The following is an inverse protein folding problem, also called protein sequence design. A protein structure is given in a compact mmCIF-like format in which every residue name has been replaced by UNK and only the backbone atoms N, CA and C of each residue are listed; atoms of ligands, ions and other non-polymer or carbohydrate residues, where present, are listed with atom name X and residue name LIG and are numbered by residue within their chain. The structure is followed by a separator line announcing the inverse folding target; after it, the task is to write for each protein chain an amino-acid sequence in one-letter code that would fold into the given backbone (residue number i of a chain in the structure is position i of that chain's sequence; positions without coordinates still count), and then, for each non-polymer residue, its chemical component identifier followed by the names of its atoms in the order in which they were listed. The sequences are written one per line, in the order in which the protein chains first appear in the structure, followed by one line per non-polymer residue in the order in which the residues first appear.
data_IF_687052604862
#
_entry.id   IF_687052604862
#
_cell.length_a   1.000
_cell.length_b   1.000
_cell.length_c   1.000
_cell.angle_alpha   90.00
_cell.angle_beta   90.00
_cell.angle_gamma   90.00
#
_symmetry.space_group_name_H-M   'P 1'
#
loop_
_entity.id
_entity.type
_entity.pdbx_description
1 polymer ?
#
# COMPACT_ATOMS: atom_id res chain seq x y z
N UNK A 1 56.94 42.93 -1.48
CA UNK A 1 56.72 41.44 -0.26
C UNK A 1 55.12 41.01 -0.16
N UNK A 2 54.91 41.93 1.11
CA UNK A 2 53.50 41.58 1.69
C UNK A 2 52.70 41.64 0.59
N UNK A 3 52.13 41.83 -0.63
CA UNK A 3 51.15 42.23 -1.51
C UNK A 3 50.83 40.73 -2.15
N UNK A 4 51.80 40.30 -2.49
CA UNK A 4 51.90 38.91 -3.33
C UNK A 4 52.15 37.99 -2.17
N UNK A 5 52.39 38.02 -0.87
CA UNK A 5 51.57 37.07 0.36
C UNK A 5 50.51 36.66 0.32
N UNK A 6 49.92 37.80 0.77
CA UNK A 6 48.28 38.27 1.01
C UNK A 6 47.76 37.68 -0.12
N UNK A 7 47.85 38.04 -1.71
CA UNK A 7 47.41 37.57 -2.74
C UNK A 7 47.88 35.83 -3.17
N UNK A 8 48.31 34.96 -2.50
CA UNK A 8 48.30 33.69 -2.74
C UNK A 8 47.77 33.14 -1.25
N UNK A 9 47.82 33.70 -0.22
CA UNK A 9 46.94 33.41 0.96
C UNK A 9 45.48 33.38 0.63
N UNK A 10 45.00 34.15 -0.01
CA UNK A 10 43.85 33.88 -0.26
C UNK A 10 43.11 33.51 -1.54
N UNK A 11 44.24 33.39 -2.87
CA UNK A 11 43.90 32.22 -3.49
C UNK A 11 43.85 30.89 -3.11
N UNK A 12 44.99 30.63 -1.97
CA UNK A 12 44.89 29.13 -1.37
C UNK A 12 43.34 29.17 -0.39
N UNK A 13 43.37 30.12 -0.24
CA UNK A 13 41.39 30.02 0.98
C UNK A 13 40.10 29.99 -0.01
N UNK A 14 40.13 30.71 -1.01
CA UNK A 14 39.79 30.01 -2.24
C UNK A 14 39.56 28.92 -2.73
N UNK A 15 40.65 28.49 -3.01
CA UNK A 15 40.77 27.18 -3.72
C UNK A 15 40.33 25.91 -2.37
N UNK A 16 40.95 26.31 -1.56
CA UNK A 16 39.86 25.62 -0.36
C UNK A 16 38.53 25.14 -0.21
N UNK A 17 38.17 26.39 -0.23
CA UNK A 17 36.62 26.37 0.10
C UNK A 17 35.77 26.22 -1.33
N UNK A 18 36.32 26.63 -2.26
CA UNK A 18 36.00 25.85 -3.74
C UNK A 18 36.28 24.56 -3.65
N UNK A 19 37.36 23.49 -3.33
CA UNK A 19 37.04 22.50 -3.06
C UNK A 19 36.64 21.35 -2.18
N UNK A 20 36.11 22.54 -1.25
CA UNK A 20 35.17 22.11 -0.08
C UNK A 20 33.92 21.88 -0.66
N UNK A 21 33.76 23.12 -1.11
CA UNK A 21 32.05 22.71 -2.29
C UNK A 21 31.82 21.90 -2.81
N UNK A 22 32.63 22.18 -3.77
CA UNK A 22 32.67 20.73 -5.26
C UNK A 22 32.44 19.27 -4.18
N UNK A 23 33.52 19.03 -2.96
CA UNK A 23 33.28 18.03 -2.26
C UNK A 23 31.71 17.67 -1.69
N UNK A 24 31.15 18.90 -1.33
CA UNK A 24 29.93 18.74 -0.54
C UNK A 24 28.67 18.47 -1.90
N UNK A 25 28.89 19.03 -2.87
CA UNK A 25 28.05 19.02 -4.19
C UNK A 25 28.21 17.86 -4.36
N UNK A 26 29.50 16.90 -4.69
CA UNK A 26 29.73 15.40 -5.22
C UNK A 26 28.65 14.14 -4.40
N UNK A 27 29.03 14.36 -2.93
CA UNK A 27 28.66 13.98 -1.88
C UNK A 27 26.73 13.85 -1.83
N UNK A 28 26.40 15.29 -2.51
CA UNK A 28 25.16 15.34 -2.36
C UNK A 28 24.65 14.93 -3.43
N UNK A 29 25.11 14.54 -4.60
CA UNK A 29 24.59 13.88 -5.96
C UNK A 29 24.73 12.67 -5.90
N UNK A 30 25.80 11.92 -4.74
CA UNK A 30 25.35 10.35 -4.52
C UNK A 30 24.57 10.39 -3.88
N UNK A 31 24.10 10.71 -2.72
CA UNK A 31 23.27 10.79 -1.86
C UNK A 31 21.57 10.75 -2.74
N UNK A 32 21.49 11.45 -3.73
CA UNK A 32 20.59 11.78 -4.57
C UNK A 32 20.47 9.85 -5.71
N UNK A 33 21.31 9.72 -5.83
CA UNK A 33 21.57 8.46 -6.77
C UNK A 33 21.60 7.36 -6.29
N UNK A 34 21.91 7.32 -4.83
CA UNK A 34 21.83 5.92 -4.08
C UNK A 34 20.45 6.07 -3.22
N UNK A 35 19.53 7.27 -3.35
CA UNK A 35 18.10 7.14 -3.38
C UNK A 35 17.39 6.81 -4.14
N UNK A 36 17.73 7.14 -5.62
CA UNK A 36 16.83 6.87 -6.65
C UNK A 36 17.22 5.43 -7.04
N UNK A 37 18.30 4.67 -6.38
CA UNK A 37 18.80 3.26 -7.45
C UNK A 37 17.69 2.53 -6.05
N UNK A 38 17.65 2.44 -5.07
CA UNK A 38 16.70 2.09 -3.53
C UNK A 38 15.84 1.88 -4.18
N UNK A 39 15.17 2.96 -4.84
CA UNK A 39 13.56 3.57 -4.70
C UNK A 39 13.29 2.79 -6.02
N UNK A 40 14.16 2.22 -7.39
CA UNK A 40 14.14 1.44 -8.08
C UNK A 40 14.25 -0.20 -7.59
N UNK A 41 14.96 -0.51 -6.52
CA UNK A 41 15.25 -1.67 -6.10
C UNK A 41 13.79 -2.14 -5.05
N UNK A 42 13.28 -0.82 -4.16
CA UNK A 42 11.96 -0.82 -3.73
C UNK A 42 11.00 -1.64 -4.83
N UNK A 43 10.82 -0.57 -6.04
CA UNK A 43 9.77 -1.10 -7.06
C UNK A 43 9.29 -2.53 -7.86
N UNK A 44 11.12 -3.25 -7.29
CA UNK A 44 11.83 -4.40 -7.93
C UNK A 44 11.14 -5.51 -6.47
N UNK A 45 10.77 -5.17 -5.86
CA UNK A 45 10.39 -6.23 -4.51
C UNK A 45 12.11 -6.17 -3.83
N UNK A 46 12.86 -5.95 -4.36
CA UNK A 46 14.40 -6.29 -3.76
C UNK A 46 14.65 -5.62 -2.54
N UNK A 47 14.07 -5.45 -1.05
CA UNK A 47 13.78 -4.51 -0.13
C UNK A 47 15.18 -4.54 0.42
N UNK A 48 16.03 -5.67 0.63
CA UNK A 48 17.46 -6.33 1.01
C UNK A 48 18.33 -5.05 0.48
N UNK A 49 17.94 -4.80 -0.60
CA UNK A 49 18.96 -4.25 -1.63
C UNK A 49 18.84 -2.97 -1.62
N UNK A 50 17.57 -2.48 -1.06
CA UNK A 50 17.20 -1.07 -1.04
C UNK A 50 17.50 -0.31 0.27
N UNK A 51 17.34 -1.36 1.44
CA UNK A 51 17.62 -0.42 2.83
C UNK A 51 18.62 0.02 2.74
N UNK A 52 19.97 -1.17 2.44
CA UNK A 52 21.59 -0.29 2.93
C UNK A 52 21.70 1.43 1.90
N UNK A 53 20.83 1.01 0.83
CA UNK A 53 20.98 2.44 -0.34
C UNK A 53 20.37 3.97 0.27
N UNK A 54 19.16 3.51 1.14
CA UNK A 54 18.56 5.00 1.61
C UNK A 54 19.20 4.64 3.18
N UNK A 55 19.94 4.11 3.50
CA UNK A 55 20.55 4.32 5.31
C UNK A 55 22.03 5.06 4.88
N UNK A 56 22.41 5.04 3.66
CA UNK A 56 23.12 5.91 3.46
C UNK A 56 23.23 6.93 2.84
N UNK A 57 22.16 6.96 2.31
CA UNK A 57 21.78 8.28 1.35
C UNK A 57 21.61 8.95 2.95
N UNK A 58 20.60 8.34 3.03
CA UNK A 58 20.03 9.43 4.64
C UNK A 58 21.72 9.49 5.48
N UNK A 59 22.32 9.22 5.64
CA UNK A 59 23.60 9.65 6.68
C UNK A 59 24.44 10.05 5.53
N UNK A 60 24.55 10.93 4.78
CA UNK A 60 25.06 11.60 3.74
C UNK A 60 24.39 12.68 4.04
N UNK A 61 23.01 12.95 3.91
CA UNK A 61 21.92 13.72 4.25
C UNK A 61 22.83 14.58 5.50
N UNK A 62 22.47 13.61 6.12
CA UNK A 62 22.57 14.07 7.78
C UNK A 62 24.07 14.90 7.93
N UNK A 63 24.77 14.06 7.46
CA UNK A 63 26.63 14.83 7.51
C UNK A 63 27.01 16.32 6.77
N UNK A 64 25.84 16.13 5.24
CA UNK A 64 26.37 17.38 4.81
C UNK A 64 25.50 18.42 4.79
N UNK A 65 24.07 18.47 5.02
CA UNK A 65 23.34 19.53 5.12
C UNK A 65 22.37 19.59 6.96
N UNK A 66 22.72 18.58 7.72
CA UNK A 66 22.64 18.44 8.96
C UNK A 66 21.08 17.99 9.07
N UNK A 67 20.72 17.51 10.49
CA UNK A 67 19.95 16.48 11.07
C UNK A 67 18.03 16.97 10.88
N UNK A 68 18.79 18.60 10.45
CA UNK A 68 17.10 18.94 10.15
C UNK A 68 17.03 19.79 9.46
N UNK A 69 17.49 19.13 8.20
CA UNK A 69 17.57 20.05 6.73
C UNK A 69 16.13 18.60 5.90
N UNK A 70 15.45 19.68 5.14
CA UNK A 70 14.42 19.53 4.36
C UNK A 70 14.79 18.01 3.14
N UNK A 71 15.62 18.15 2.79
CA UNK A 71 16.49 17.00 1.86
C UNK A 71 16.08 15.82 3.25
N UNK A 72 16.84 15.80 4.21
CA UNK A 72 17.12 14.63 5.52
C UNK A 72 16.25 14.37 5.76
N UNK A 73 14.75 14.95 5.88
CA UNK A 73 13.70 14.80 5.76
C UNK A 73 13.11 13.93 5.15
N UNK A 74 13.26 14.46 3.35
CA UNK A 74 12.82 13.28 2.45
C UNK A 74 13.71 11.88 2.38
N UNK A 75 14.43 12.05 2.60
CA UNK A 75 15.66 10.83 3.11
C UNK A 75 14.61 10.07 4.04
N UNK A 76 14.35 10.29 5.63
CA UNK A 76 14.21 9.97 6.26
C UNK A 76 12.09 8.97 5.59
N UNK A 77 11.86 10.01 5.32
CA UNK A 77 10.23 9.56 4.48
C UNK A 77 10.76 8.21 3.53
N UNK A 78 11.68 8.28 2.63
CA UNK A 78 11.73 7.30 1.59
C UNK A 78 12.51 6.43 2.57
N UNK A 79 13.15 6.20 3.42
CA UNK A 79 13.38 5.03 4.43
C UNK A 79 12.28 4.31 4.82
N UNK A 80 11.28 5.38 5.95
CA UNK A 80 10.40 4.97 6.53
C UNK A 80 9.18 4.20 5.51
N UNK A 81 9.28 4.50 4.08
CA UNK A 81 7.81 4.29 2.95
C UNK A 81 8.68 2.90 2.66
N UNK A 82 10.11 2.53 2.50
CA UNK A 82 10.41 1.20 2.58
C UNK A 82 9.89 0.08 4.14
N UNK A 83 10.47 0.78 4.84
CA UNK A 83 9.99 -0.19 6.20
C UNK A 83 8.09 -0.13 6.17
N UNK A 84 8.04 0.52 5.87
CA UNK A 84 6.27 0.12 5.45
C UNK A 84 5.88 -0.79 4.55
N UNK A 85 6.36 -0.68 3.23
CA UNK A 85 5.84 -1.41 2.19
C UNK A 85 6.86 -3.38 3.11
N UNK A 86 7.50 -2.78 3.68
CA UNK A 86 8.32 -4.43 4.54
C UNK A 86 7.13 -4.66 5.91
N UNK A 87 6.28 -3.86 6.19
CA UNK A 87 5.84 -4.34 7.21
C UNK A 87 6.07 -3.96 8.38
N UNK A 88 7.23 -3.56 8.73
CA UNK A 88 8.42 -2.97 9.53
C UNK A 88 7.90 -1.84 10.36
N UNK A 89 6.35 -1.28 10.68
CA UNK A 89 5.56 -0.16 11.02
C UNK A 89 6.53 0.09 12.01
N UNK A 90 7.00 -0.57 13.10
CA UNK A 90 7.24 0.55 14.21
C UNK A 90 8.47 0.63 13.98
N UNK A 91 9.27 0.60 13.13
CA UNK A 91 10.70 1.37 12.10
C UNK A 91 10.22 2.39 11.33
N UNK A 92 9.30 2.13 10.72
CA UNK A 92 9.02 3.47 9.67
C UNK A 92 7.97 4.71 10.44
N UNK A 93 7.20 4.40 11.70
CA UNK A 93 6.86 5.57 12.36
C UNK A 93 7.59 6.94 12.46
N UNK A 94 8.65 6.18 13.72
CA UNK A 94 9.55 6.91 14.34
C UNK A 94 10.09 8.40 13.16
N UNK A 95 10.73 7.55 11.65
CA UNK A 95 10.98 8.60 10.97
C UNK A 95 10.01 8.99 10.23
N UNK A 96 9.12 9.09 9.87
CA UNK A 96 8.20 9.30 9.34
C UNK A 96 7.54 10.56 10.24
N UNK A 97 7.42 10.67 11.63
CA UNK A 97 7.37 11.56 12.81
C UNK A 97 8.42 12.38 12.79
N UNK A 98 9.37 12.30 12.35
CA UNK A 98 11.15 12.98 12.63
C UNK A 98 10.95 13.59 11.19
N UNK A 99 10.46 12.98 10.35
CA UNK A 99 10.53 14.18 8.97
C UNK A 99 9.48 14.56 8.98
N UNK A 100 8.32 14.79 9.52
CA UNK A 100 6.90 15.46 9.54
C UNK A 100 7.61 16.60 10.44
N UNK A 101 8.33 16.68 11.59
CA UNK A 101 8.63 17.68 12.57
C UNK A 101 9.40 18.68 11.89
N UNK A 102 10.53 17.97 11.28
CA UNK A 102 11.43 18.89 10.38
C UNK A 102 10.93 19.60 9.38
N UNK A 103 9.66 18.87 8.55
CA UNK A 103 9.17 19.91 7.27
C UNK A 103 8.36 21.03 7.92
N UNK A 104 8.23 20.99 9.12
CA UNK A 104 6.62 21.56 9.66
C UNK A 104 7.87 23.00 10.83
N UNK A 105 9.15 22.62 11.02
CA UNK A 105 10.07 23.61 11.69
C UNK A 105 10.97 24.79 11.10
N UNK A 106 11.46 23.75 9.48
CA UNK A 106 12.11 24.35 8.25
C UNK A 106 11.09 25.31 7.21
N UNK A 107 10.15 24.58 7.47
CA UNK A 107 9.42 25.23 5.76
C UNK A 107 7.63 25.45 6.49
N UNK A 108 7.83 25.84 7.38
CA UNK A 108 6.06 25.89 8.11
C UNK A 108 4.91 24.91 8.31
N UNK A 109 4.25 25.23 8.97
CA UNK A 109 3.04 24.02 9.11
C UNK A 109 1.72 24.34 7.59
N UNK A 110 2.47 25.19 6.95
CA UNK A 110 0.73 25.46 6.04
C UNK A 110 1.78 25.17 4.44
N UNK A 111 3.23 24.40 4.69
CA UNK A 111 4.09 23.90 3.23
C UNK A 111 3.53 22.91 3.04
N UNK A 112 3.63 22.95 1.17
CA UNK A 112 3.22 21.45 0.40
C UNK A 112 4.11 20.06 1.15
N UNK A 113 5.15 20.43 1.45
CA UNK A 113 6.40 19.25 1.32
C UNK A 113 5.55 19.13 2.69
N UNK A 114 5.58 19.58 3.92
CA UNK A 114 4.39 19.22 5.20
C UNK A 114 3.57 18.45 4.94
N UNK A 115 2.39 18.51 4.04
CA UNK A 115 1.31 17.69 3.05
C UNK A 115 1.50 17.16 3.18
N UNK A 116 2.42 16.96 2.64
CA UNK A 116 2.78 15.37 2.01
C UNK A 116 3.50 14.08 3.25
N UNK A 117 4.68 15.03 3.97
CA UNK A 117 4.44 14.05 5.06
C UNK A 117 3.15 14.12 6.10
N UNK A 118 2.35 14.87 5.82
CA UNK A 118 1.63 14.33 6.67
C UNK A 118 0.63 13.04 6.05
N UNK A 119 0.57 13.25 4.68
CA UNK A 119 0.00 11.91 3.77
C UNK A 119 0.46 11.04 4.05
N UNK A 120 1.58 10.74 4.35
CA UNK A 120 2.51 9.88 4.23
C UNK A 120 2.56 8.93 5.65
N UNK A 121 2.81 9.71 6.47
CA UNK A 121 2.10 9.32 8.12
C UNK A 121 0.44 8.98 8.21
N UNK A 122 -0.31 9.48 7.56
CA UNK A 122 -1.47 8.70 7.75
C UNK A 122 -1.55 7.81 6.83
N UNK A 123 -1.02 7.58 5.77
CA UNK A 123 -1.15 6.08 5.38
C UNK A 123 -0.16 4.95 5.87
N UNK A 124 0.46 5.03 6.80
CA UNK A 124 0.60 4.39 7.97
C UNK A 124 -0.39 4.06 8.82
N UNK A 125 -0.41 5.46 9.12
CA UNK A 125 -1.75 4.76 10.14
C UNK A 125 -3.10 4.15 9.37
N UNK A 126 -3.18 4.37 8.64
CA UNK A 126 -4.39 3.61 7.85
C UNK A 126 -3.72 2.43 7.20
N UNK A 127 -2.55 2.24 7.31
CA UNK A 127 -1.97 0.55 7.33
C UNK A 127 -1.62 -0.37 8.42
N UNK A 128 -1.71 0.08 9.31
CA UNK A 128 -1.75 0.08 10.97
C UNK A 128 -3.02 0.03 11.84
N UNK A 129 -3.94 0.09 10.49
CA UNK A 129 -5.73 0.35 11.12
C UNK A 129 -6.15 1.51 12.23
N UNK A 130 -5.23 2.02 12.51
CA UNK A 130 -5.06 3.48 13.41
C UNK A 130 -5.71 4.51 12.87
N UNK A 131 -7.45 4.18 11.80
CA UNK A 131 -7.89 4.65 11.53
C UNK A 131 -8.22 6.51 11.91
N UNK A 132 -8.56 6.64 13.29
CA UNK A 132 -8.59 7.87 13.91
C UNK A 132 -7.68 8.60 14.29
N UNK A 133 -6.21 8.26 13.91
CA UNK A 133 -5.37 9.29 13.91
C UNK A 133 -5.08 9.43 12.60
N UNK A 134 -5.12 8.22 11.46
CA UNK A 134 -4.87 8.49 10.00
C UNK A 134 -5.98 10.35 9.79
N UNK A 135 -7.30 10.12 9.86
CA UNK A 135 -8.12 10.76 9.27
C UNK A 135 -7.90 12.18 9.20
N UNK A 136 -7.53 12.99 10.78
CA UNK A 136 -7.03 14.02 10.92
C UNK A 136 -6.00 14.96 10.15
N UNK A 137 -5.25 13.81 10.05
CA UNK A 137 -3.77 13.44 8.84
C UNK A 137 -3.95 14.13 7.60
N UNK A 138 -4.60 13.25 7.10
CA UNK A 138 -5.37 13.11 5.54
C UNK A 138 -6.25 14.60 5.49
N UNK A 139 -7.10 14.90 6.36
CA UNK A 139 -7.65 16.21 6.31
C UNK A 139 -6.91 17.34 6.35
N UNK A 140 -6.09 17.43 7.65
CA UNK A 140 -5.05 18.64 7.21
C UNK A 140 -4.02 18.77 6.27
N UNK A 141 -3.70 17.72 5.26
CA UNK A 141 -2.97 17.34 4.44
C UNK A 141 -3.85 18.34 3.01
N UNK A 142 -5.01 17.98 2.78
CA UNK A 142 -5.53 18.51 2.07
C UNK A 142 -6.54 20.13 1.94
N UNK A 143 -6.49 20.20 3.05
CA UNK A 143 -6.72 21.71 3.82
C UNK A 143 -5.72 22.32 3.37
N UNK A 144 -3.95 22.04 3.23
CA UNK A 144 -2.97 22.78 2.99
C UNK A 144 -2.71 22.67 1.51
N UNK A 145 -2.86 21.63 0.76
CA UNK A 145 -2.90 21.77 -0.63
C UNK A 145 -4.17 22.67 -1.49
N UNK A 146 -5.35 22.62 -0.73
CA UNK A 146 -6.31 23.24 -1.51
C UNK A 146 -5.52 25.11 -1.54
N UNK A 147 -4.88 25.40 -0.32
CA UNK A 147 -4.95 26.74 0.57
C UNK A 147 -3.57 27.14 -0.38
N UNK A 148 -2.73 26.01 -0.62
CA UNK A 148 -1.65 26.90 -1.00
C UNK A 148 -1.59 26.48 -2.70
N UNK A 149 -2.17 25.68 -3.11
CA UNK A 149 -1.42 25.36 -4.29
C UNK A 149 -3.37 25.21 -5.13
N UNK A 150 -3.86 25.27 -4.66
CA UNK A 150 -5.22 25.66 -5.01
C UNK A 150 -6.32 24.09 -5.49
N UNK A 151 -7.99 24.23 -5.10
CA UNK A 151 -8.94 23.14 -5.03
C UNK A 151 -8.52 22.37 -6.43
N UNK A 152 -7.65 22.85 -7.57
CA UNK A 152 -7.84 22.33 -8.57
C UNK A 152 -6.44 21.84 -8.80
N UNK A 153 -5.74 21.74 -8.12
CA UNK A 153 -4.58 21.39 -8.25
C UNK A 153 -4.53 19.19 -8.65
N UNK A 154 -3.02 19.02 -9.03
CA UNK A 154 -3.01 17.73 -9.12
C UNK A 154 -2.74 16.81 -7.60
N UNK A 155 -2.43 17.69 -6.65
CA UNK A 155 -1.88 17.47 -5.46
C UNK A 155 -2.76 17.33 -4.39
N UNK A 156 -3.75 18.41 -4.43
CA UNK A 156 -4.98 18.37 -3.98
C UNK A 156 -5.91 17.64 -4.74
N UNK A 157 -6.16 16.80 -5.58
CA UNK A 157 -6.64 15.21 -6.07
C UNK A 157 -6.16 14.71 -5.39
N UNK A 158 -4.79 14.39 -5.33
CA UNK A 158 -3.98 12.76 -5.06
C UNK A 158 -4.47 12.75 -3.03
N UNK A 159 -4.57 13.70 -2.34
CA UNK A 159 -4.79 14.09 -1.30
C UNK A 159 -6.39 13.79 -0.88
N UNK A 160 -7.12 14.13 -1.89
CA UNK A 160 -8.86 14.00 -2.22
C UNK A 160 -8.38 12.71 -2.63
N UNK A 161 -7.93 11.85 -3.19
CA UNK A 161 -7.88 10.16 -3.71
C UNK A 161 -7.26 9.06 -2.35
N UNK A 162 -6.39 10.05 -1.55
CA UNK A 162 -5.97 9.31 -0.01
C UNK A 162 -6.82 9.12 0.79
N UNK A 163 -7.64 10.46 0.94
CA UNK A 163 -8.78 11.00 2.07
C UNK A 163 -10.06 9.85 1.78
N UNK A 164 -10.31 9.88 0.66
CA UNK A 164 -11.10 8.57 -0.22
C UNK A 164 -11.40 7.40 0.21
N UNK A 165 -9.79 6.76 0.21
CA UNK A 165 -9.20 5.47 0.15
C UNK A 165 -9.02 5.04 1.99
N UNK A 166 -8.92 5.91 2.63
CA UNK A 166 -9.22 6.05 3.83
C UNK A 166 -10.70 5.58 4.30
N UNK A 167 -11.89 6.71 3.88
CA UNK A 167 -13.14 6.21 4.04
C UNK A 167 -13.95 5.02 3.87
N UNK A 168 -13.21 4.63 2.62
CA UNK A 168 -13.65 3.25 1.80
C UNK A 168 -12.98 2.33 2.97
N UNK A 169 -11.43 1.99 3.32
CA UNK A 169 -11.45 1.15 4.13
C UNK A 169 -12.46 1.12 5.57
N UNK A 170 -12.53 2.55 5.87
CA UNK A 170 -13.79 2.49 7.08
C UNK A 170 -14.82 1.99 7.00
N UNK A 171 -15.74 1.88 5.43
CA UNK A 171 -16.58 1.52 4.98
C UNK A 171 -17.74 2.34 5.01
N UNK A 172 -17.02 3.64 5.11
CA UNK A 172 -17.68 5.26 5.11
C UNK A 172 -17.85 5.67 3.07
N UNK A 173 -18.72 4.41 2.35
CA UNK A 173 -18.73 4.73 1.27
C UNK A 173 -19.09 5.82 0.69
N UNK A 174 -19.92 6.36 1.37
CA UNK A 174 -21.14 7.71 1.16
C UNK A 174 -20.00 8.94 0.76
N UNK A 175 -18.82 9.11 1.80
CA UNK A 175 -17.73 9.92 2.24
C UNK A 175 -16.53 9.37 1.16
N UNK A 176 -16.57 8.65 0.98
CA UNK A 176 -15.46 8.31 -0.08
C UNK A 176 -15.99 8.46 -1.78
N UNK A 177 -16.82 8.25 -2.21
CA UNK A 177 -17.76 8.73 -3.31
C UNK A 177 -17.07 9.86 -3.90
N UNK A 178 -18.07 11.17 -3.00
CA UNK A 178 -17.48 12.51 -3.75
C UNK A 178 -16.12 12.89 -3.56
N UNK A 179 -15.26 12.26 -2.83
CA UNK A 179 -13.69 12.57 -3.18
C UNK A 179 -13.16 12.21 -4.06
N UNK A 180 -13.53 10.86 -4.52
CA UNK A 180 -13.00 9.85 -5.77
C UNK A 180 -13.37 10.78 -7.03
N UNK A 181 -14.78 10.78 -7.33
CA UNK A 181 -15.31 12.12 -8.42
C UNK A 181 -14.95 12.83 -8.29
N UNK A 182 -14.59 13.90 -6.97
CA UNK A 182 -14.28 15.11 -7.62
C UNK A 182 -12.29 15.25 -7.92
N UNK A 183 -11.57 14.42 -7.20
CA UNK A 183 -9.73 13.61 -7.41
C UNK A 183 -10.02 13.55 -9.06
N UNK A 184 -10.89 12.76 -9.59
CA UNK A 184 -10.95 12.40 -10.99
C UNK A 184 -11.54 13.68 -12.11
N UNK A 185 -12.43 14.41 -11.60
CA UNK A 185 -12.72 15.55 -11.98
C UNK A 185 -11.15 16.54 -12.18
N UNK A 186 -10.67 17.35 -11.30
CA UNK A 186 -9.24 17.31 -11.27
C UNK A 186 -7.90 16.98 -11.97
N UNK A 187 -7.84 15.23 -12.15
CA UNK A 187 -6.87 15.13 -12.80
C UNK A 187 -7.45 14.91 -14.17
N UNK A 188 -8.69 14.68 -14.74
CA UNK A 188 -9.15 14.93 -16.25
C UNK A 188 -8.68 16.56 -16.75
N UNK A 189 -9.56 17.41 -16.03
CA UNK A 189 -9.14 18.44 -16.63
C UNK A 189 -7.54 19.22 -16.26
N UNK A 190 -7.00 18.56 -15.08
CA UNK A 190 -5.52 19.53 -15.14
C UNK A 190 -4.18 18.84 -16.10
N UNK A 191 -4.73 17.06 -16.60
CA UNK A 191 -3.99 16.35 -16.98
C UNK A 191 -4.18 15.84 -18.24
N UNK A 192 -5.23 16.00 -18.52
CA UNK A 192 -6.05 15.40 -19.84
C UNK A 192 -6.67 14.20 -19.29
N UNK A 193 -7.80 13.69 -19.87
CA UNK A 193 -8.85 12.83 -20.15
C UNK A 193 -8.18 11.11 -20.10
N UNK A 194 -6.98 11.32 -21.01
CA UNK A 194 -6.33 10.25 -21.41
C UNK A 194 -4.98 9.71 -20.08
N UNK A 195 -4.87 10.93 -19.34
CA UNK A 195 -3.19 10.84 -18.52
C UNK A 195 -3.33 9.40 -17.45
N UNK A 196 -2.26 8.54 -16.75
CA UNK A 196 -2.24 7.53 -16.13
C UNK A 196 -2.66 7.95 -14.79
N UNK A 197 -2.95 9.04 -14.36
CA UNK A 197 -3.43 9.82 -12.94
C UNK A 197 -5.32 9.68 -13.26
N UNK A 198 -5.60 9.58 -14.09
CA UNK A 198 -7.07 9.57 -14.80
C UNK A 198 -7.63 8.04 -14.76
N UNK A 199 -6.45 7.10 -15.11
CA UNK A 199 -6.56 5.24 -15.19
C UNK A 199 -7.01 5.08 -14.29
N UNK A 200 -6.19 5.39 -12.74
CA UNK A 200 -5.65 4.86 -11.58
C UNK A 200 -6.79 5.35 -10.67
N UNK A 201 -7.37 7.07 -10.94
CA UNK A 201 -8.39 7.24 -10.01
C UNK A 201 -10.29 6.71 -10.64
N UNK A 202 -10.41 6.14 -12.10
CA UNK A 202 -11.22 5.81 -12.99
C UNK A 202 -11.19 3.93 -12.01
N UNK A 203 -10.01 3.24 -11.68
CA UNK A 203 -9.69 2.08 -11.20
C UNK A 203 -10.39 2.08 -9.84
N UNK A 204 -9.78 2.95 -9.03
CA UNK A 204 -10.28 3.28 -7.49
C UNK A 204 -11.99 3.68 -7.36
N UNK A 205 -12.14 4.34 -8.06
CA UNK A 205 -14.07 4.70 -7.75
C UNK A 205 -14.57 3.45 -8.34
N UNK A 206 -13.91 2.57 -9.34
CA UNK A 206 -14.94 1.34 -9.64
C UNK A 206 -14.84 0.15 -8.42
N UNK A 207 -13.63 0.08 -8.02
CA UNK A 207 -13.10 -0.55 -6.76
C UNK A 207 -14.75 -0.15 -5.55
N UNK A 208 -14.72 1.02 -5.42
CA UNK A 208 -15.56 1.41 -4.38
C UNK A 208 -16.89 1.47 -4.89
N UNK A 209 -17.45 1.09 -6.10
CA UNK A 209 -18.63 0.64 -7.01
C UNK A 209 -19.03 -0.92 -6.54
N UNK A 210 -17.98 -1.62 -7.05
CA UNK A 210 -17.71 -2.93 -6.68
C UNK A 210 -18.31 -3.21 -5.59
N UNK A 211 -17.06 -2.44 -4.62
CA UNK A 211 -17.79 -3.20 -3.17
C UNK A 211 -19.28 -2.69 -2.70
N UNK A 212 -19.98 -1.88 -2.92
CA UNK A 212 -20.89 -1.29 -3.08
C UNK A 212 -22.28 -2.07 -3.83
N UNK A 213 -21.75 -3.15 -4.46
CA UNK A 213 -22.54 -4.13 -5.76
C UNK A 213 -23.00 -3.03 -6.68
N UNK A 214 -22.51 -2.15 -7.01
CA UNK A 214 -23.41 -1.15 -8.24
C UNK A 214 -21.92 -1.64 -9.61
N UNK A 215 -22.15 -2.99 -9.96
CA UNK A 215 -21.12 -3.75 -11.23
C UNK A 215 -21.26 -2.98 -12.35
N UNK A 216 -22.69 -2.84 -12.89
CA UNK A 216 -23.15 -1.83 -13.74
C UNK A 216 -21.95 -0.69 -13.97
N UNK A 217 -22.09 0.33 -12.70
CA UNK A 217 -21.40 1.40 -12.63
C UNK A 217 -19.41 1.00 -12.82
N UNK A 218 -19.48 0.25 -12.10
CA UNK A 218 -17.71 -0.24 -11.96
C UNK A 218 -17.35 -0.68 -13.05
N UNK A 219 -17.79 -1.77 -14.20
CA UNK A 219 -17.70 -2.10 -15.07
C UNK A 219 -16.63 -1.07 -16.20
N UNK A 220 -17.70 0.10 -16.63
CA UNK A 220 -16.99 0.85 -18.12
C UNK A 220 -16.35 1.68 -17.29
N UNK A 221 -16.05 2.20 -15.87
CA UNK A 221 -14.79 2.84 -15.08
C UNK A 221 -13.50 1.57 -15.68
N UNK A 222 -13.87 0.71 -14.93
CA UNK A 222 -12.51 -0.46 -15.24
C UNK A 222 -12.13 -0.60 -16.93
N UNK A 223 -13.15 -0.84 -17.84
CA UNK A 223 -12.47 -0.95 -18.69
C UNK A 223 -12.52 0.51 -19.74
N UNK A 224 -12.27 1.80 -19.14
CA UNK A 224 -11.56 2.87 -19.54
C UNK A 224 -10.51 3.10 -19.37
N UNK A 225 -10.22 2.57 -17.84
CA UNK A 225 -9.33 2.77 -17.05
C UNK A 225 -7.89 1.99 -17.94
N UNK A 226 -8.27 0.39 -17.85
CA UNK A 226 -7.64 -0.56 -18.55
C UNK A 226 -7.07 0.22 -20.33
N UNK A 227 -8.07 0.85 -20.71
CA UNK A 227 -7.89 1.16 -22.65
C UNK A 227 -7.12 2.42 -22.64
N UNK A 228 -7.11 2.83 -21.40
CA UNK A 228 -6.11 4.49 -21.25
C UNK A 228 -4.97 3.68 -20.91
N UNK A 229 -4.39 2.70 -20.11
CA UNK A 229 -3.35 2.05 -19.44
C UNK A 229 -2.87 1.63 -20.63
N UNK A 230 -3.24 0.58 -21.55
CA UNK A 230 -2.89 -0.36 -22.16
C UNK A 230 -2.47 1.05 -24.04
N UNK A 231 -2.98 2.19 -23.82
CA UNK A 231 -2.43 3.13 -24.88
C UNK A 231 -1.23 3.84 -24.59
N UNK A 232 -1.29 4.04 -23.45
CA UNK A 232 0.11 4.95 -22.93
C UNK A 232 1.11 4.21 -22.01
N UNK A 233 1.29 3.09 -21.21
CA UNK A 233 1.90 2.59 -20.57
C UNK A 233 2.05 0.82 -21.12
N UNK A 234 1.11 0.85 -22.21
CA UNK A 234 1.33 -0.90 -22.52
C UNK A 234 0.74 -2.33 -22.32
N UNK A 235 0.23 -2.96 -22.84
CA UNK A 235 -0.21 -4.16 -22.20
C UNK A 235 0.43 -4.92 -21.63
N UNK A 236 1.63 -4.43 -21.27
CA UNK A 236 2.04 -5.54 -19.94
C UNK A 236 2.75 -4.68 -19.30
N UNK A 237 2.37 -3.83 -19.19
CA UNK A 237 2.63 -2.45 -17.83
C UNK A 237 1.99 -3.28 -16.40
N UNK A 238 2.64 -2.91 -15.27
CA UNK A 238 2.00 -3.75 -13.94
C UNK A 238 0.65 -2.39 -13.67
N UNK A 239 0.86 -1.18 -14.56
CA UNK A 239 -0.90 -0.74 -13.52
C UNK A 239 -1.62 -1.24 -14.42
N UNK A 240 -1.41 -1.97 -15.72
CA UNK A 240 -2.37 -2.57 -16.48
C UNK A 240 -3.09 -4.20 -15.85
N UNK A 241 -1.40 -4.83 -15.57
CA UNK A 241 -1.94 -6.15 -14.48
C UNK A 241 -3.30 -5.70 -13.50
N UNK A 242 -2.73 -4.74 -12.65
CA UNK A 242 -3.47 -4.28 -11.44
C UNK A 242 -4.83 -3.80 -12.12
N UNK A 243 -5.45 -3.03 -12.68
CA UNK A 243 -6.52 -3.08 -13.59
C UNK A 243 -7.43 -3.95 -14.16
N UNK A 244 -6.75 -5.00 -14.97
CA UNK A 244 -7.06 -6.23 -14.89
C UNK A 244 -7.20 -7.37 -13.90
N UNK A 245 -6.55 -7.32 -13.02
CA UNK A 245 -7.05 -8.05 -11.57
C UNK A 245 -8.04 -7.63 -11.14
N UNK A 246 -8.41 -5.93 -11.13
CA UNK A 246 -9.58 -5.51 -10.38
C UNK A 246 -10.79 -5.64 -11.20
N UNK A 247 -10.92 -5.89 -13.03
CA UNK A 247 -11.54 -6.40 -13.65
C UNK A 247 -12.15 -7.79 -13.79
N UNK A 248 -10.98 -8.69 -13.24
CA UNK A 248 -11.28 -10.14 -13.03
C UNK A 248 -12.24 -10.38 -12.16
N UNK A 249 -11.87 -9.77 -11.10
CA UNK A 249 -12.42 -9.77 -9.79
C UNK A 249 -14.07 -8.96 -9.83
N UNK A 250 -14.16 -8.21 -10.69
CA UNK A 250 -15.80 -7.44 -10.90
C UNK A 250 -16.29 -8.59 -11.80
N UNK A 251 -15.64 -9.68 -12.62
CA UNK A 251 -16.22 -10.63 -13.21
C UNK A 251 -16.53 -11.71 -12.35
N UNK A 252 -15.80 -12.29 -11.42
CA UNK A 252 -16.04 -13.42 -10.42
C UNK A 252 -17.07 -12.44 -10.20
N UNK A 253 -17.41 -11.34 -9.15
CA UNK A 253 -18.51 -11.24 -8.36
C UNK A 253 -20.06 -11.33 -9.07
N UNK A 254 -19.45 -10.97 -10.78
CA UNK A 254 -20.89 -11.29 -11.35
C UNK A 254 -21.09 -12.93 -11.97
N UNK A 255 -20.27 -13.42 -11.09
CA UNK A 255 -20.73 -14.68 -11.52
C UNK A 255 -19.96 -15.48 -12.87
N UNK A 256 -18.90 -14.64 -13.92
CA UNK A 256 -18.66 -14.75 -14.79
C UNK A 256 -16.89 -15.29 -14.58
N UNK A 257 -17.07 -16.23 -14.24
CA UNK A 257 -15.74 -17.41 -13.69
C UNK A 257 -14.49 -17.78 -15.11
N UNK A 258 -15.27 -17.54 -16.00
CA UNK A 258 -14.65 -18.05 -17.07
C UNK A 258 -13.62 -16.59 -17.66
N UNK A 259 -14.22 -15.14 -17.33
CA UNK A 259 -13.67 -14.31 -17.68
C UNK A 259 -13.07 -13.76 -16.88
N UNK A 260 -13.17 -14.25 -15.84
CA UNK A 260 -12.17 -13.89 -14.39
C UNK A 260 -10.69 -14.66 -14.64
N UNK A 261 -11.26 -15.86 -14.89
CA UNK A 261 -9.93 -16.45 -14.83
C UNK A 261 -9.02 -16.11 -16.26
N UNK A 262 -9.40 -15.39 -17.52
CA UNK A 262 -8.13 -15.46 -18.66
C UNK A 262 -8.04 -14.06 -17.88
N UNK A 263 -8.57 -13.19 -17.20
CA UNK A 263 -8.04 -12.01 -16.64
C UNK A 263 -7.12 -12.22 -15.64
N UNK A 264 -7.54 -13.20 -14.53
CA UNK A 264 -5.99 -13.15 -13.63
C UNK A 264 -5.44 -13.58 -14.34
N UNK A 265 -5.01 -14.39 -15.16
CA UNK A 265 -3.83 -15.23 -15.46
C UNK A 265 -3.08 -14.19 -16.30
N UNK A 266 -3.50 -13.32 -17.23
CA UNK A 266 -3.10 -12.36 -17.94
C UNK A 266 -2.40 -11.38 -17.04
N UNK A 267 -3.16 -11.05 -16.00
CA UNK A 267 -2.48 -10.04 -14.75
C UNK A 267 -1.41 -10.64 -13.92
N UNK A 268 -1.27 -11.71 -13.73
CA UNK A 268 -0.11 -12.42 -13.60
C UNK A 268 0.61 -12.62 -13.83
N UNK A 269 0.82 -13.40 -15.66
CA UNK A 269 1.76 -13.40 -16.58
C UNK A 269 2.48 -11.68 -16.87
N UNK A 270 1.54 -10.29 -16.66
CA UNK A 270 2.09 -9.32 -17.35
C UNK A 270 3.08 -8.95 -15.67
N UNK A 271 2.63 -9.15 -14.72
CA UNK A 271 3.58 -9.41 -13.59
C UNK A 271 4.74 -10.18 -13.22
N UNK A 272 4.69 -11.63 -13.50
CA UNK A 272 6.25 -12.56 -13.61
C UNK A 272 6.38 -11.57 -14.59
N UNK A 273 6.66 -11.28 -15.96
CA UNK A 273 7.57 -10.82 -16.88
C UNK A 273 8.05 -9.41 -16.09
N UNK A 274 7.36 -8.23 -15.85
CA UNK A 274 7.70 -7.09 -15.70
C UNK A 274 8.65 -6.58 -14.11
N UNK A 275 7.95 -7.56 -13.63
CA UNK A 275 8.78 -7.65 -11.91
C UNK A 275 9.37 -8.68 -11.44
N UNK A 276 8.96 -9.84 -11.90
CA UNK A 276 10.05 -11.02 -11.86
C UNK A 276 8.87 -11.96 -10.54
N UNK A 277 9.45 -13.08 -11.05
CA UNK A 277 8.45 -14.68 -10.68
C UNK A 277 8.73 -14.42 -8.92
N UNK A 278 9.48 -13.66 -8.33
CA UNK A 278 9.57 -13.78 -6.93
C UNK A 278 8.68 -12.46 -6.25
N UNK A 279 7.99 -11.33 -6.88
CA UNK A 279 7.56 -10.59 -6.64
C UNK A 279 6.51 -10.38 -5.84
N UNK A 280 6.25 -9.99 -4.56
CA UNK A 280 5.17 -9.73 -4.09
C UNK A 280 4.01 -9.79 -4.72
N UNK A 281 3.67 -8.79 -5.83
CA UNK A 281 2.42 -8.59 -6.66
C UNK A 281 2.23 -9.71 -7.64
N UNK A 282 3.36 -11.01 -7.53
CA UNK A 282 3.09 -11.98 -8.04
C UNK A 282 2.34 -12.76 -6.96
N UNK A 283 2.73 -12.93 -6.05
CA UNK A 283 1.57 -13.71 -4.41
C UNK A 283 0.49 -13.29 -4.98
N UNK A 284 0.56 -11.96 -4.97
CA UNK A 284 -0.91 -11.35 -5.07
C UNK A 284 -2.13 -12.00 -5.90
N UNK A 285 -1.45 -11.56 -7.14
CA UNK A 285 -2.02 -12.20 -8.13
C UNK A 285 -2.11 -14.00 -7.82
N UNK A 286 -1.18 -14.59 -7.38
CA UNK A 286 -1.40 -15.68 -7.62
C UNK A 286 -2.50 -16.32 -6.49
N UNK A 287 -2.67 -15.70 -5.22
CA UNK A 287 -3.73 -15.69 -4.55
C UNK A 287 -5.13 -15.35 -4.95
N UNK A 288 -5.56 -14.81 -5.78
CA UNK A 288 -6.55 -14.51 -6.17
C UNK A 288 -7.39 -15.12 -7.28
N UNK A 289 -6.47 -16.24 -8.19
CA UNK A 289 -6.24 -17.44 -9.39
C UNK A 289 -6.52 -18.28 -8.36
N UNK A 290 -6.13 -18.53 -7.07
CA UNK A 290 -6.20 -19.75 -6.46
C UNK A 290 -7.74 -19.79 -5.75
N UNK A 291 -7.93 -18.18 -5.25
CA UNK A 291 -9.35 -18.42 -4.34
C UNK A 291 -10.27 -18.42 -5.88
N UNK A 292 -10.41 -18.02 -7.18
CA UNK A 292 -11.12 -18.13 -8.43
C UNK A 292 -11.49 -20.09 -8.18
N UNK A 293 -10.26 -20.71 -8.46
CA UNK A 293 -9.93 -22.08 -8.10
C UNK A 293 -10.96 -22.62 -7.03
N UNK A 294 -10.70 -21.90 -6.18
CA UNK A 294 -10.98 -22.67 -5.03
C UNK A 294 -12.37 -22.58 -5.02
N UNK A 295 -13.55 -21.74 -5.43
CA UNK A 295 -14.63 -21.79 -5.00
C UNK A 295 -15.43 -22.72 -6.47
N UNK A 296 -14.45 -23.20 -7.41
CA UNK A 296 -15.15 -23.83 -8.83
C UNK A 296 -14.96 -25.04 -8.12
N UNK A 297 -14.34 -25.61 -6.76
CA UNK A 297 -14.11 -26.66 -6.20
C UNK A 297 -12.37 -27.66 -6.85
N UNK A 298 -11.93 -26.62 -7.84
CA UNK A 298 -10.56 -27.14 -8.17
C UNK A 298 -9.67 -26.77 -7.64
N UNK A 299 -9.85 -27.62 -6.34
CA UNK A 299 -8.79 -27.67 -4.98
C UNK A 299 -6.90 -27.98 -5.75
N UNK A 300 -7.00 -29.20 -6.72
CA UNK A 300 -6.01 -29.06 -7.38
C UNK A 300 -5.02 -28.47 -7.93
N UNK A 301 -5.72 -27.29 -8.53
CA UNK A 301 -5.41 -26.17 -9.33
C UNK A 301 -4.80 -24.63 -8.47
N UNK A 302 -5.67 -24.90 -7.18
CA UNK A 302 -5.73 -23.49 -6.58
C UNK A 302 -4.19 -23.73 -5.38
N UNK A 303 -4.22 -24.83 -4.52
CA UNK A 303 -3.26 -25.84 -3.77
C UNK A 303 -1.99 -24.79 -4.06
N UNK A 304 -1.34 -25.16 -5.56
CA UNK A 304 -0.06 -24.87 -5.96
C UNK A 304 0.27 -23.84 -5.93
N UNK A 305 -0.54 -22.43 -6.11
CA UNK A 305 -0.81 -21.22 -6.34
C UNK A 305 -0.65 -20.24 -4.73
N UNK A 306 -1.29 -21.07 -4.14
CA UNK A 306 -1.44 -20.40 -2.79
C UNK A 306 0.13 -20.62 -2.11
N UNK A 307 0.60 -22.22 -2.16
CA UNK A 307 1.74 -22.79 -1.71
C UNK A 307 3.25 -21.30 -2.53
N UNK A 308 2.75 -21.56 -3.34
CA UNK A 308 3.88 -20.74 -4.54
C UNK A 308 3.78 -19.06 -3.58
N UNK A 309 2.04 -18.25 -3.28
CA UNK A 309 2.47 -17.35 -3.15
C UNK A 309 3.23 -17.09 -1.72
N UNK A 310 2.45 -17.92 -0.91
CA UNK A 310 2.99 -17.86 0.37
C UNK A 310 4.69 -18.18 0.67
N UNK A 311 5.17 -19.17 -0.09
CA UNK A 311 6.54 -18.68 -0.60
C UNK A 311 6.87 -17.26 -0.71
N UNK A 312 6.44 -16.92 -1.14
CA UNK A 312 7.18 -15.51 -2.29
C UNK A 312 7.02 -14.49 -0.95
N UNK A 313 5.47 -14.64 -0.22
CA UNK A 313 5.74 -13.37 1.14
C UNK A 313 6.51 -13.89 1.80
N UNK A 314 6.61 -15.03 2.38
CA UNK A 314 7.75 -15.27 3.25
C UNK A 314 9.72 -14.98 2.92
N UNK A 315 9.85 -15.40 1.76
CA UNK A 315 11.12 -14.74 1.52
C UNK A 315 11.14 -13.49 0.99
N UNK A 316 10.25 -12.63 0.48
CA UNK A 316 10.33 -10.97 -0.18
C UNK A 316 10.51 -10.43 1.43
N UNK A 317 9.59 -10.12 1.84
CA UNK A 317 8.72 -9.88 3.32
C UNK A 317 8.77 -10.29 4.46
N UNK A 318 9.22 -11.34 4.58
CA UNK A 318 9.54 -11.95 6.07
C UNK A 318 8.51 -12.89 6.20
N UNK A 319 8.74 -14.13 7.37
CA UNK A 319 7.81 -14.18 8.16
C UNK A 319 6.45 -14.32 8.74
N UNK A 320 6.58 -12.69 9.02
CA UNK A 320 5.80 -12.58 10.10
C UNK A 320 5.06 -11.17 9.23
N UNK A 321 5.27 -11.23 8.27
CA UNK A 321 4.50 -9.96 7.37
C UNK A 321 2.81 -10.00 7.42
N UNK A 322 2.28 -9.20 7.53
CA UNK A 322 0.85 -9.14 7.19
C UNK A 322 0.52 -9.85 6.29
N UNK A 323 0.66 -9.75 4.97
CA UNK A 323 0.61 -10.22 3.93
C UNK A 323 0.99 -12.01 3.66
N UNK A 324 1.75 -12.23 4.65
CA UNK A 324 2.20 -13.96 4.61
C UNK A 324 1.23 -14.36 5.29
N UNK A 325 0.74 -13.70 6.73
CA UNK A 325 -0.42 -13.77 7.09
C UNK A 325 -2.10 -13.89 6.57
N UNK A 326 -1.80 -13.08 5.52
CA UNK A 326 -3.13 -13.20 4.62
C UNK A 326 -2.84 -14.33 3.48
N UNK A 327 -1.83 -14.81 3.15
CA UNK A 327 -1.52 -16.44 2.19
C UNK A 327 -2.03 -17.31 3.31
N UNK A 328 -1.27 -17.17 4.52
CA UNK A 328 -1.85 -18.27 5.84
C UNK A 328 -3.40 -18.39 5.64
N UNK A 329 -4.11 -17.45 5.80
CA UNK A 329 -5.59 -17.64 5.81
C UNK A 329 -5.97 -18.40 4.50
N UNK A 330 -5.48 -17.72 3.62
CA UNK A 330 -6.18 -18.04 2.05
C UNK A 330 -5.74 -19.76 1.88
N UNK A 331 -4.58 -20.25 2.78
CA UNK A 331 -4.46 -21.71 2.24
C UNK A 331 -4.72 -22.71 3.35
N UNK A 332 -5.15 -21.82 4.42
CA UNK A 332 -6.04 -22.14 5.41
C UNK A 332 -7.59 -22.63 5.26
N UNK A 333 -8.20 -21.77 4.65
CA UNK A 333 -9.40 -21.85 3.94
C UNK A 333 -9.46 -22.79 2.52
N UNK A 334 -8.76 -22.72 2.01
CA UNK A 334 -8.66 -23.82 1.29
C UNK A 334 -8.82 -25.07 1.73
N UNK A 335 -7.72 -25.44 2.57
CA UNK A 335 -7.75 -26.55 3.73
C UNK A 335 -9.60 -27.03 4.14
N UNK A 336 -9.64 -26.30 4.94
CA UNK A 336 -11.18 -26.32 5.89
C UNK A 336 -12.27 -27.01 4.14
N UNK A 337 -12.04 -25.79 3.24
CA UNK A 337 -13.37 -26.29 1.89
C UNK A 337 -12.62 -28.10 1.91
N UNK A 338 -11.99 -28.30 2.06
CA UNK A 338 -11.11 -29.87 1.91
C UNK A 338 -11.61 -30.61 2.82
N UNK A 339 -11.80 -30.08 4.09
CA UNK A 339 -12.20 -30.89 5.10
C UNK A 339 -10.99 -31.45 5.91
N UNK A 340 -9.96 -30.78 5.84
CA UNK A 340 -8.29 -30.88 5.97
C UNK A 340 -7.82 -29.92 7.59
N UNK A 341 -9.30 -30.17 8.13
CA UNK A 341 -9.40 -29.17 9.58
C UNK A 341 -7.96 -29.11 10.39
N UNK A 342 -7.05 -30.40 10.37
CA UNK A 342 -5.83 -30.31 11.25
C UNK A 342 -4.82 -29.51 10.43
N UNK A 343 -4.65 -29.06 9.50
CA UNK A 343 -3.82 -28.59 8.37
C UNK A 343 -3.90 -27.45 8.28
N UNK A 344 -5.79 -26.44 8.51
CA UNK A 344 -5.72 -25.43 8.64
C UNK A 344 -5.85 -24.79 10.10
N UNK A 345 -6.17 -25.55 11.14
CA UNK A 345 -5.69 -24.64 12.57
C UNK A 345 -4.01 -24.33 12.64
N UNK A 346 -3.08 -24.87 12.49
CA UNK A 346 -1.99 -24.66 12.49
C UNK A 346 -1.08 -22.85 11.62
N UNK A 347 -2.39 -22.93 10.33
CA UNK A 347 -1.69 -21.75 9.79
C UNK A 347 -2.81 -20.62 10.06
N UNK A 348 -3.92 -20.60 10.59
CA UNK A 348 -5.01 -19.78 11.24
C UNK A 348 -4.40 -19.32 12.94
N UNK A 349 -4.17 -20.16 13.39
CA UNK A 349 -3.24 -19.59 14.05
C UNK A 349 -1.95 -18.54 14.60
N UNK A 350 -1.46 -19.43 13.28
CA UNK A 350 0.06 -18.70 13.21
C UNK A 350 -0.23 -17.24 12.45
N UNK A 351 -1.47 -17.31 11.65
CA UNK A 351 -1.89 -15.99 10.32
C UNK A 351 -2.33 -15.28 11.94
N UNK A 352 -3.07 -15.37 12.65
CA UNK A 352 -3.94 -14.41 14.23
C UNK A 352 -2.78 -13.78 14.83
N UNK A 353 -1.81 -15.05 15.03
CA UNK A 353 -0.40 -14.41 15.92
C UNK A 353 0.19 -13.50 15.18
N UNK A 354 0.02 -13.10 13.99
CA UNK A 354 1.17 -12.42 12.90
C UNK A 354 0.79 -11.12 13.21
N UNK A 355 -1.06 -11.09 12.74
CA UNK A 355 -1.83 -10.07 12.79
C UNK A 355 -2.10 -8.96 13.90
N UNK A 356 -2.11 -10.17 15.09
CA UNK A 356 -2.27 -9.35 16.33
C UNK A 356 -0.55 -8.41 16.82
N UNK A 357 0.59 -9.42 16.77
CA UNK A 357 2.05 -8.54 16.85
C UNK A 357 2.12 -7.73 15.93
N UNK A 358 1.76 -7.57 14.69
CA UNK A 358 2.16 -6.52 13.83
C UNK A 358 1.04 -5.24 13.78
N UNK A 359 0.03 -5.49 13.93
CA UNK A 359 -1.26 -5.27 13.66
C UNK A 359 -1.88 -4.12 14.56
N UNK A 360 -1.70 -4.99 15.62
CA UNK A 360 -2.17 -5.14 16.93
C UNK A 360 -3.88 -5.82 16.91
N UNK A 361 -4.37 -5.98 18.17
CA UNK A 361 -5.43 -6.77 18.54
C UNK A 361 -6.75 -6.40 17.82
N UNK A 362 -6.69 -4.92 18.00
CA UNK A 362 -8.32 -3.89 17.26
C UNK A 362 -8.02 -4.06 15.78
N UNK A 363 -7.17 -4.46 14.75
CA UNK A 363 -7.35 -4.70 13.23
C UNK A 363 -8.07 -4.90 12.70
N UNK A 364 -8.60 -4.41 11.44
CA UNK A 364 -9.82 -5.21 11.09
C UNK A 364 -8.68 -6.67 10.68
N UNK A 365 -7.79 -6.98 9.87
CA UNK A 365 -7.34 -8.07 9.60
C UNK A 365 -7.72 -9.00 10.89
N UNK A 366 -6.88 -8.85 12.12
CA UNK A 366 -7.47 -9.91 13.00
C UNK A 366 -8.47 -9.89 13.47
N UNK A 367 -9.98 -9.27 13.24
CA UNK A 367 -10.87 -9.75 13.16
C UNK A 367 -11.33 -10.81 12.71
N UNK A 368 -11.16 -10.85 11.27
CA UNK A 368 -11.34 -11.30 10.06
C UNK A 368 -10.56 -12.66 10.80
N UNK A 369 -9.24 -12.67 10.63
CA UNK A 369 -7.90 -14.08 11.06
C UNK A 369 -8.93 -14.71 12.28
N UNK A 370 -9.78 -14.05 13.17
CA UNK A 370 -10.17 -14.77 14.29
C UNK A 370 -11.61 -15.13 13.87
N UNK A 371 -12.49 -14.73 12.67
CA UNK A 371 -13.28 -15.40 12.37
C UNK A 371 -13.36 -16.58 11.45
N UNK A 372 -12.35 -16.59 10.58
CA UNK A 372 -11.81 -17.61 9.70
C UNK A 372 -11.29 -18.89 10.66
N UNK A 373 -10.72 -18.56 12.02
CA UNK A 373 -10.55 -19.53 12.86
C UNK A 373 -11.75 -19.90 13.69
N UNK A 374 -12.68 -19.23 13.78
CA UNK A 374 -14.00 -19.68 14.64
C UNK A 374 -14.83 -20.31 13.61
N UNK A 375 -15.11 -20.10 12.42
CA UNK A 375 -15.29 -20.54 11.39
C UNK A 375 -15.12 -22.17 11.44
N UNK A 376 -13.75 -22.55 11.47
CA UNK A 376 -12.73 -23.73 11.26
C UNK A 376 -13.42 -24.16 12.73
N UNK A 377 -13.24 -23.87 13.76
CA UNK A 377 -13.98 -24.75 14.84
C UNK A 377 -15.49 -24.75 14.78
N UNK A 378 -16.32 -23.98 14.07
CA UNK A 378 -17.89 -24.80 13.52
C UNK A 378 -17.57 -25.35 13.09
N UNK A 379 -16.83 -25.90 12.07
CA UNK A 379 -17.36 -27.19 11.11
C UNK A 379 -16.14 -28.53 12.02
N UNK A 380 -15.39 -28.08 13.03
CA UNK A 380 -15.05 -29.12 13.84
C UNK A 380 -16.17 -29.73 15.01
N UNK A 381 -17.43 -28.86 15.09
CA UNK A 381 -18.39 -28.74 16.24
C UNK A 381 -17.48 -28.38 17.54
N UNK A 382 -16.21 -27.58 17.24
CA UNK A 382 -15.81 -26.77 18.70
C UNK A 382 -16.60 -25.97 19.14
N UNK A 383 -17.67 -25.75 19.47
CA UNK A 383 -19.13 -24.47 19.28
C UNK A 383 -17.95 -23.27 20.41
N UNK A 384 -17.61 -23.95 21.80
CA UNK A 384 -17.04 -23.21 22.70
C UNK A 384 -15.78 -22.34 22.78
N UNK A 385 -15.09 -23.22 21.69
CA UNK A 385 -14.32 -22.17 21.13
C UNK A 385 -14.03 -21.19 20.06
N UNK A 386 -14.60 -21.77 19.51
CA UNK A 386 -15.49 -20.49 18.04
C UNK A 386 -16.52 -19.20 18.48
N UNK A 387 -17.18 -19.46 19.87
CA UNK A 387 -17.87 -18.22 20.61
C UNK A 387 -17.13 -17.11 20.75
N UNK A 388 -16.36 -17.22 21.62
CA UNK A 388 -15.15 -16.18 22.10
C UNK A 388 -14.61 -15.60 20.76
N UNK A 389 -14.00 -16.44 20.22
CA UNK A 389 -13.46 -15.76 18.66
C UNK A 389 -14.18 -14.91 17.98
N UNK A 390 -15.58 -15.25 17.82
CA UNK A 390 -16.11 -14.61 16.85
C UNK A 390 -16.83 -13.38 17.69
N UNK A 391 -17.48 -13.37 19.18
CA UNK A 391 -17.01 -12.14 20.07
C UNK A 391 -16.29 -11.52 19.53
N UNK A 392 -15.41 -11.34 19.90
CA UNK A 392 -14.38 -10.63 19.54
C UNK A 392 -13.38 -10.03 18.47
N UNK A 393 -14.18 -10.67 17.23
CA UNK A 393 -14.13 -10.36 15.60
C UNK A 393 -15.20 -9.46 16.02
N UNK A 394 -16.58 -9.66 15.81
CA UNK A 394 -17.50 -8.42 16.40
C UNK A 394 -17.35 -7.10 17.27
N UNK A 395 -16.93 -7.42 18.08
CA UNK A 395 -16.18 -6.08 18.88
C UNK A 395 -15.32 -5.28 18.12
N UNK A 396 -14.86 -5.93 17.54
CA UNK A 396 -13.28 -5.18 16.75
C UNK A 396 -14.10 -4.39 15.37
N UNK A 397 -14.89 -4.86 14.80
CA UNK A 397 -15.72 -4.72 13.70
C UNK A 397 -16.94 -3.67 14.29
N UNK A 398 -17.56 -3.59 15.22
CA UNK A 398 -18.55 -2.99 15.51
C UNK A 398 -17.63 -1.33 16.55
N UNK A 399 -16.48 -1.66 16.87
CA UNK A 399 -15.47 -0.69 16.72
C UNK A 399 -15.14 0.38 15.65
N UNK A 400 -14.69 -0.43 14.77
CA UNK A 400 -14.27 0.45 13.55
C UNK A 400 -15.05 0.96 12.69
N UNK A 401 -16.34 0.37 12.21
CA UNK A 401 -17.45 0.62 11.06
C UNK A 401 -18.77 1.35 11.18
N UNK A 402 -18.54 1.48 12.80
CA UNK A 402 -19.84 1.96 13.46
C UNK A 402 -21.18 0.89 13.62
N UNK A 403 -21.69 1.55 14.02
CA UNK A 403 -22.85 0.39 14.81
C UNK A 403 -23.66 0.04 13.13
N UNK A 404 -23.99 1.08 12.04
CA UNK A 404 -24.89 0.78 10.90
C UNK A 404 -24.10 0.55 9.64
N UNK A 405 -23.18 -0.61 10.08
CA UNK A 405 -22.93 -1.33 8.92
C UNK A 405 -23.66 -2.32 8.11
N UNK A 406 -23.17 -2.34 6.58
CA UNK A 406 -24.36 -3.22 6.19
C UNK A 406 -23.66 -5.00 6.12
N UNK A 407 -22.60 -4.86 6.78
CA UNK A 407 -21.70 -6.26 6.57
C UNK A 407 -22.61 -6.85 8.20
N UNK A 408 -23.49 -6.55 9.05
CA UNK A 408 -24.14 -7.12 9.61
C UNK A 408 -25.02 -8.40 9.14
N UNK A 409 -25.46 -7.96 8.06
CA UNK A 409 -26.37 -8.99 7.08
C UNK A 409 -25.99 -10.25 6.15
N UNK A 410 -24.22 -9.90 6.18
CA UNK A 410 -23.96 -11.60 5.60
C UNK A 410 -22.72 -11.57 6.34
N UNK A 411 -22.88 -12.34 7.21
CA UNK A 411 -22.44 -13.79 7.75
C UNK A 411 -21.88 -14.37 6.27
N UNK A 412 -20.81 -14.83 6.06
CA UNK A 412 -20.52 -15.34 4.99
C UNK A 412 -19.82 -14.37 3.72
N UNK A 413 -18.11 -14.46 3.44
CA UNK A 413 -17.35 -13.62 2.62
C UNK A 413 -17.63 -12.49 2.67
N UNK A 414 -16.03 -12.23 3.73
CA UNK A 414 -15.23 -11.45 3.27
C UNK A 414 -13.70 -12.00 2.85
N UNK A 415 -13.63 -12.17 1.69
CA UNK A 415 -12.09 -12.06 1.31
C UNK A 415 -11.03 -11.22 2.05
N UNK A 416 -9.98 -11.58 2.38
CA UNK A 416 -9.31 -10.92 2.54
C UNK A 416 -8.60 -9.59 1.88
N UNK A 417 -8.59 -8.61 1.91
CA UNK A 417 -8.28 -7.16 1.39
C UNK A 417 -6.92 -7.59 0.79
N UNK A 418 -7.36 -7.86 -0.73
CA UNK A 418 -5.92 -8.23 -1.22
C UNK A 418 -5.27 -6.68 -1.57
#
# INVERSE_FOLDING_TARGET
MLFFFQLQCKNREKSKTLHYTIKKLCKRSIATSLNNLAYLYQLQGRYSEAEPLYLRSLAIYEQQLGAEHPDTAQSLNNLAELYRSMGRYGEAEPLYVRSLAIYEQQLGTDHPDTAQGLNNLAELYQAMGRYGEAEPLYVRSLAIYEQQLGAEHPYTALSLNNLAELYRSMGRYGEAEPLYVRSLAIYAQQLGVDHPAVSTSLNNLAELYKLQGRYAEAEPLLLRSLSISEQLLGSDHPITATILNNLAALYYEQGSYSGAEALYARSLAVREQQLGAEHPDVATSLNNLAYLYQVQGRYGEAKPLLLRALQIYETQLGSDHPSTASSLNNLAELYLAMGRYGEAEPLLLRALQIYEAQLGSDHPSTASSLNNLAELYLAMGRHGEAEPLLLRSLMIREQLLGTDHPAKLNGFYFGSPI
#
